data_IF_720357541513
#
_entry.id   IF_720357541513
#
_cell.length_a   1.000
_cell.length_b   1.000
_cell.length_c   1.000
_cell.angle_alpha   90.00
_cell.angle_beta   90.00
_cell.angle_gamma   90.00
#
_symmetry.space_group_name_H-M   'P 1'
#
loop_
_entity.id
_entity.type
_entity.pdbx_description
1 polymer ?
#
# COMPACT_ATOMS: atom_id res chain seq x y z
N UNK A 1 38.47 -1.69 -59.26
CA UNK A 1 37.28 -0.84 -58.29
C UNK A 1 36.46 -1.90 -58.05
N UNK A 2 36.63 -2.76 -56.73
CA UNK A 2 35.10 -3.42 -56.58
C UNK A 2 34.85 -3.34 -54.95
N UNK A 3 33.93 -2.79 -54.44
CA UNK A 3 33.51 -2.14 -53.57
C UNK A 3 32.56 -3.69 -52.47
N UNK A 4 33.34 -4.67 -51.95
CA UNK A 4 32.69 -5.03 -51.18
C UNK A 4 31.74 -4.79 -49.93
N UNK A 5 30.49 -4.65 -49.99
CA UNK A 5 29.30 -4.61 -49.19
C UNK A 5 29.19 -5.64 -48.62
N UNK A 6 29.78 -5.72 -47.06
CA UNK A 6 29.25 -6.46 -45.75
C UNK A 6 28.23 -5.85 -45.44
N UNK A 7 27.02 -6.59 -45.44
CA UNK A 7 25.43 -6.57 -44.38
C UNK A 7 26.00 -7.01 -43.22
N UNK A 8 25.96 -6.34 -42.10
CA UNK A 8 25.62 -7.12 -40.57
C UNK A 8 24.52 -7.03 -40.15
N UNK A 9 23.56 -8.11 -40.01
CA UNK A 9 22.71 -8.48 -39.53
C UNK A 9 22.95 -8.09 -38.26
N UNK A 10 22.31 -6.98 -37.58
CA UNK A 10 22.38 -6.95 -35.54
C UNK A 10 20.36 -7.51 -35.72
N UNK A 11 21.22 -8.99 -34.87
CA UNK A 11 19.74 -9.27 -34.35
C UNK A 11 19.54 -8.65 -32.70
N UNK A 12 18.88 -8.21 -32.78
CA UNK A 12 18.12 -7.80 -31.65
C UNK A 12 17.28 -8.86 -30.59
N UNK A 13 18.01 -9.65 -29.99
CA UNK A 13 17.40 -10.29 -29.43
C UNK A 13 16.21 -9.94 -27.87
N UNK A 14 15.03 -9.65 -27.94
CA UNK A 14 14.39 -9.37 -27.36
C UNK A 14 14.11 -10.10 -26.35
N UNK A 15 14.74 -10.17 -25.16
CA UNK A 15 14.39 -10.78 -23.55
C UNK A 15 13.22 -10.78 -23.41
N UNK A 16 12.14 -11.25 -23.90
CA UNK A 16 10.60 -11.25 -23.47
C UNK A 16 10.66 -11.90 -21.58
N UNK A 17 10.94 -10.76 -21.01
CA UNK A 17 10.58 -11.12 -19.58
C UNK A 17 9.27 -11.97 -19.39
N UNK A 18 9.93 -13.28 -19.00
CA UNK A 18 8.26 -13.36 -18.60
C UNK A 18 7.53 -13.31 -17.42
N UNK A 19 6.64 -12.17 -17.49
CA UNK A 19 5.99 -12.05 -16.43
C UNK A 19 5.11 -13.55 -15.77
N UNK A 20 4.90 -13.30 -14.03
CA UNK A 20 4.36 -14.47 -13.31
C UNK A 20 3.25 -14.87 -14.07
N UNK A 21 2.23 -15.83 -13.28
CA UNK A 21 1.15 -16.40 -13.13
C UNK A 21 0.34 -15.32 -12.22
N UNK A 22 -0.96 -14.15 -12.71
CA UNK A 22 -2.17 -13.59 -11.97
C UNK A 22 -2.55 -15.08 -11.05
N UNK A 23 -2.61 -15.11 -10.25
CA UNK A 23 -3.56 -15.98 -9.16
C UNK A 23 -4.55 -15.22 -8.60
N UNK A 24 -5.12 -14.52 -8.33
CA UNK A 24 -6.37 -13.60 -8.68
C UNK A 24 -6.24 -12.21 -9.03
N UNK A 25 -7.45 -12.07 -9.79
CA UNK A 25 -7.28 -10.56 -10.50
C UNK A 25 -8.58 -9.84 -9.87
N UNK A 26 -8.56 -8.63 -8.94
CA UNK A 26 -9.21 -7.81 -8.79
C UNK A 26 -9.76 -6.55 -9.67
N UNK A 27 -9.45 -7.03 -11.25
CA UNK A 27 -9.88 -6.00 -11.97
C UNK A 27 -11.20 -5.85 -12.31
N UNK A 28 -11.54 -4.47 -11.83
CA UNK A 28 -12.90 -3.78 -12.08
C UNK A 28 -13.99 -4.02 -13.22
N UNK A 29 -13.46 -4.75 -14.38
CA UNK A 29 -14.19 -4.54 -15.65
C UNK A 29 -15.18 -5.88 -15.12
N UNK A 30 -15.10 -6.95 -14.21
CA UNK A 30 -16.93 -7.90 -13.99
C UNK A 30 -17.61 -6.51 -13.39
N UNK A 31 -17.36 -5.24 -12.78
CA UNK A 31 -17.90 -4.62 -11.87
C UNK A 31 -18.36 -3.44 -13.00
N UNK A 32 -19.78 -3.57 -13.71
CA UNK A 32 -20.33 -2.70 -14.10
C UNK A 32 -21.12 -1.70 -13.56
N UNK A 33 -20.91 -1.60 -12.50
CA UNK A 33 -21.67 -0.52 -11.43
C UNK A 33 -21.30 -0.73 -9.94
N UNK A 34 -21.63 0.10 -9.01
CA UNK A 34 -21.34 -0.39 -7.45
C UNK A 34 -22.38 -1.40 -6.95
N UNK A 35 -23.33 -1.56 -7.94
CA UNK A 35 -24.63 -2.39 -6.81
C UNK A 35 -24.28 -4.32 -7.86
N UNK A 36 -23.00 -4.31 -8.29
CA UNK A 36 -22.06 -5.15 -8.38
C UNK A 36 -22.00 -6.28 -6.90
N UNK A 37 -21.31 -4.99 -6.42
CA UNK A 37 -20.37 -5.69 -5.18
C UNK A 37 -21.83 -6.32 -4.79
N UNK A 38 -22.85 -5.64 -4.01
CA UNK A 38 -23.80 -6.26 -3.57
C UNK A 38 -24.32 -7.45 -4.30
N UNK A 39 -24.40 -8.57 -4.74
CA UNK A 39 -23.91 -9.81 -5.52
C UNK A 39 -23.34 -10.86 -4.16
N UNK A 40 -22.50 -10.45 -3.88
CA UNK A 40 -21.94 -10.79 -2.72
C UNK A 40 -22.39 -10.70 -1.26
N UNK A 41 -22.57 -12.23 -0.46
CA UNK A 41 -22.68 -12.37 0.61
C UNK A 41 -21.74 -13.38 1.48
N UNK A 42 -21.94 -13.78 2.64
CA UNK A 42 -21.59 -14.73 3.34
C UNK A 42 -22.16 -15.81 2.92
N UNK A 43 -23.12 -16.12 2.32
CA UNK A 43 -23.90 -16.97 2.23
C UNK A 43 -24.13 -17.66 0.43
N UNK A 44 -23.46 -16.38 -0.41
CA UNK A 44 -23.02 -16.36 -1.60
C UNK A 44 -21.70 -15.56 -2.00
N UNK A 45 -21.06 -16.21 -1.70
CA UNK A 45 -19.68 -15.64 -2.03
C UNK A 45 -19.10 -15.66 -3.52
N UNK A 46 -19.91 -14.97 -3.85
CA UNK A 46 -19.64 -14.92 -5.72
C UNK A 46 -18.55 -13.55 -5.68
N UNK A 47 -18.40 -13.63 -7.14
CA UNK A 47 -17.31 -12.42 -7.86
C UNK A 47 -15.64 -12.42 -7.11
N UNK A 48 -15.17 -11.63 -6.99
CA UNK A 48 -13.45 -11.04 -7.08
C UNK A 48 -13.53 -10.36 -5.75
N UNK A 49 -14.35 -9.84 -5.16
CA UNK A 49 -14.15 -8.78 -3.80
C UNK A 49 -15.12 -9.54 -3.29
N UNK A 50 -15.27 -9.55 -1.91
CA UNK A 50 -15.85 -9.54 -0.53
C UNK A 50 -16.08 -8.02 -0.52
N UNK A 51 -17.52 -7.76 0.24
CA UNK A 51 -17.70 -6.50 0.78
C UNK A 51 -18.85 -6.24 1.44
N UNK A 52 -18.38 -6.09 2.83
CA UNK A 52 -18.78 -6.52 3.65
C UNK A 52 -18.01 -5.39 5.14
N UNK A 53 -17.10 -4.62 4.97
CA UNK A 53 -16.61 -3.52 5.76
C UNK A 53 -16.85 -2.33 5.03
N UNK A 54 -18.03 -1.58 5.71
CA UNK A 54 -18.34 -0.38 5.45
C UNK A 54 -19.70 0.29 6.38
N UNK A 55 -20.08 1.09 6.14
CA UNK A 55 -21.16 1.90 6.54
C UNK A 55 -22.33 1.19 6.32
N UNK A 56 -23.84 2.00 6.73
CA UNK A 56 -24.79 1.89 6.43
C UNK A 56 -25.12 2.27 5.27
N UNK A 57 -25.00 3.36 4.36
CA UNK A 57 -25.76 3.92 3.48
C UNK A 57 -25.51 2.93 2.01
N UNK A 58 -26.30 2.77 0.98
CA UNK A 58 -26.11 2.28 -0.06
C UNK A 58 -24.23 2.22 -0.46
N UNK A 59 -24.48 0.99 -1.37
CA UNK A 59 -22.64 0.73 -1.96
C UNK A 59 -22.35 1.78 -2.72
N UNK A 60 -23.40 2.49 -3.44
CA UNK A 60 -23.18 3.70 -4.35
C UNK A 60 -22.70 5.01 -3.51
N UNK A 61 -22.83 5.04 -2.37
CA UNK A 61 -22.44 6.00 -1.59
C UNK A 61 -21.45 5.54 -0.85
N UNK A 62 -20.52 4.52 -1.05
CA UNK A 62 -19.16 4.39 -0.66
C UNK A 62 -18.44 3.86 -1.83
N UNK A 63 -18.57 3.38 -3.12
CA UNK A 63 -18.27 2.93 -4.60
C UNK A 63 -18.84 3.62 -5.61
N UNK A 64 -17.74 4.08 -6.67
CA UNK A 64 -18.58 4.00 -7.83
C UNK A 64 -16.98 4.07 -8.88
N UNK A 65 -17.49 3.19 -9.82
CA UNK A 65 -17.22 2.82 -11.02
C UNK A 65 -16.50 3.81 -12.31
N UNK A 66 -15.73 4.22 -12.75
CA UNK A 66 -15.60 5.04 -13.75
C UNK A 66 -14.12 5.22 -15.02
N UNK A 67 -14.17 5.22 -15.66
CA UNK A 67 -12.92 5.06 -16.75
C UNK A 67 -11.98 5.79 -16.34
N UNK A 68 -12.81 7.05 -15.60
CA UNK A 68 -11.76 8.19 -15.34
C UNK A 68 -10.98 8.27 -13.66
N UNK A 69 -11.59 6.82 -13.16
CA UNK A 69 -10.83 6.39 -11.67
C UNK A 69 -10.22 5.35 -11.87
N UNK A 70 -9.07 5.41 -13.05
CA UNK A 70 -8.14 4.67 -13.09
C UNK A 70 -6.99 5.20 -13.51
N UNK A 71 -6.20 4.80 -13.68
CA UNK A 71 -4.42 4.97 -14.04
C UNK A 71 -4.93 4.62 -15.66
N UNK A 72 -4.58 6.00 -16.51
CA UNK A 72 -4.94 5.72 -17.69
C UNK A 72 -3.65 4.72 -18.95
N UNK A 73 -2.39 4.70 -18.44
CA UNK A 73 -1.95 4.02 -18.47
C UNK A 73 -2.61 2.22 -18.53
N UNK A 74 -3.03 2.14 -17.61
CA UNK A 74 -3.70 0.48 -17.66
C UNK A 74 -4.88 0.88 -18.75
N UNK A 75 -4.46 0.45 -19.83
CA UNK A 75 -5.75 0.26 -21.30
C UNK A 75 -5.89 -0.99 -20.87
N UNK A 76 -5.94 -2.63 -19.72
CA UNK A 76 -6.66 -3.16 -19.60
C UNK A 76 -7.89 -3.30 -18.75
N UNK A 77 -7.74 -2.25 -17.85
CA UNK A 77 -9.18 -1.76 -17.64
C UNK A 77 -10.01 -0.80 -18.23
N UNK A 78 -11.14 -0.91 -18.12
CA UNK A 78 -12.26 0.12 -18.38
C UNK A 78 -12.35 0.77 -17.55
N UNK A 79 -12.87 0.65 -16.49
CA UNK A 79 -13.31 1.73 -15.16
C UNK A 79 -12.16 1.37 -14.16
N UNK A 80 -11.88 2.63 -12.96
CA UNK A 80 -11.32 1.86 -11.76
C UNK A 80 -12.35 2.36 -10.58
N UNK A 81 -11.98 2.40 -9.51
CA UNK A 81 -12.83 2.53 -8.45
C UNK A 81 -12.09 3.85 -7.50
N UNK A 82 -13.77 4.73 -7.66
CA UNK A 82 -13.27 5.35 -6.69
C UNK A 82 -13.75 4.49 -5.27
N UNK A 83 -13.16 5.36 -4.32
CA UNK A 83 -13.54 4.91 -2.70
C UNK A 83 -13.56 5.97 -1.96
N UNK A 84 -14.96 5.84 -1.18
CA UNK A 84 -15.19 7.09 -0.28
C UNK A 84 -15.57 6.75 1.16
N UNK A 85 -14.80 7.75 2.08
CA UNK A 85 -15.02 7.48 3.13
C UNK A 85 -14.98 8.68 4.02
N UNK A 86 -16.39 8.67 4.86
CA UNK A 86 -17.12 9.55 5.51
C UNK A 86 -17.53 9.37 6.64
N UNK A 87 -18.21 10.46 7.54
CA UNK A 87 -18.82 10.07 8.84
C UNK A 87 -19.45 9.07 8.76
N UNK A 88 -20.01 8.64 7.97
CA UNK A 88 -21.04 7.25 7.93
C UNK A 88 -20.44 6.31 7.41
N UNK A 89 -19.33 6.06 7.15
CA UNK A 89 -18.19 5.28 6.83
C UNK A 89 -17.94 4.31 7.80
N UNK A 90 -18.70 3.84 8.79
CA UNK A 90 -18.65 3.00 10.01
C UNK A 90 -19.08 1.61 10.08
N UNK A 91 -18.66 0.66 10.29
CA UNK A 91 -18.19 -0.70 10.12
C UNK A 91 -18.66 -1.48 11.66
N UNK A 92 -17.22 -1.66 12.30
CA UNK A 92 -17.47 -2.29 13.62
C UNK A 92 -16.66 -0.90 14.86
N UNK A 93 -16.73 0.14 14.43
CA UNK A 93 -16.14 1.19 15.21
C UNK A 93 -16.52 2.48 14.94
N UNK A 94 -15.93 3.06 15.76
CA UNK A 94 -16.07 4.83 14.94
C UNK A 94 -15.01 5.27 13.86
N UNK A 95 -13.81 4.29 13.44
CA UNK A 95 -13.43 4.64 12.65
C UNK A 95 -13.85 4.80 10.99
N UNK A 96 -13.32 5.15 10.36
CA UNK A 96 -13.88 5.48 8.79
C UNK A 96 -13.60 4.37 8.23
N UNK A 97 -14.26 4.01 7.59
CA UNK A 97 -13.85 2.19 6.92
C UNK A 97 -14.68 1.52 5.81
N UNK A 98 -13.95 1.93 4.14
CA UNK A 98 -14.21 1.08 3.12
C UNK A 98 -13.52 0.34 2.47
N UNK A 99 -13.58 -1.09 2.46
CA UNK A 99 -12.39 -1.77 2.45
C UNK A 99 -13.21 -2.88 1.56
N UNK A 100 -11.91 -3.29 0.52
CA UNK A 100 -12.62 -4.74 -0.26
C UNK A 100 -11.55 -5.88 0.42
N UNK A 101 -11.95 -6.94 0.48
CA UNK A 101 -11.00 -7.96 0.40
C UNK A 101 -11.25 -8.96 -0.58
N UNK A 102 -10.05 -9.73 -1.10
CA UNK A 102 -10.36 -10.68 -2.38
C UNK A 102 -11.19 -11.96 -2.09
N UNK A 103 -11.78 -12.13 -2.56
CA UNK A 103 -12.65 -13.07 -2.79
C UNK A 103 -12.01 -14.30 -4.18
N UNK A 104 -11.38 -15.20 -3.26
CA UNK A 104 -10.60 -16.04 -4.10
C UNK A 104 -10.40 -17.62 -3.14
N UNK A 105 -10.30 -18.96 -3.88
CA UNK A 105 -9.65 -20.21 -3.25
C UNK A 105 -8.59 -20.53 -3.53
N UNK A 106 -7.87 -19.54 -4.06
CA UNK A 106 -6.38 -19.52 -4.71
C UNK A 106 -5.45 -19.12 -3.45
N UNK A 107 -4.15 -19.88 -2.78
CA UNK A 107 -3.39 -19.52 -1.86
C UNK A 107 -2.99 -18.31 -1.93
N UNK A 108 -2.74 -17.14 -1.31
CA UNK A 108 -2.49 -16.06 -1.65
C UNK A 108 -1.47 -15.62 -0.56
N UNK A 109 -0.92 -16.70 0.38
CA UNK A 109 0.09 -16.52 1.63
C UNK A 109 0.99 -17.81 1.94
N UNK A 110 1.56 -18.09 0.20
CA UNK A 110 2.88 -18.85 0.00
C UNK A 110 3.33 -18.79 -0.91
N UNK A 111 5.10 -18.86 -0.84
CA UNK A 111 6.24 -18.81 -1.85
C UNK A 111 6.21 -17.28 -2.16
N UNK A 112 6.61 -16.67 -2.97
CA UNK A 112 6.97 -15.18 -3.29
C UNK A 112 5.42 -14.96 -4.56
N UNK A 113 4.85 -13.83 -3.13
CA UNK A 113 4.03 -13.23 -4.47
C UNK A 113 3.92 -11.73 -4.26
N UNK A 114 3.76 -11.62 -5.72
CA UNK A 114 3.47 -9.69 -5.65
C UNK A 114 1.99 -9.65 -5.57
N UNK A 115 1.88 -8.10 -4.50
CA UNK A 115 0.56 -7.42 -4.70
C UNK A 115 0.32 -6.53 -5.33
N UNK A 116 -0.37 -6.23 -5.99
CA UNK A 116 -0.09 -5.28 -7.28
C UNK A 116 -1.32 -4.15 -6.69
N UNK A 117 -1.35 -2.98 -6.92
CA UNK A 117 -2.75 -1.85 -6.91
C UNK A 117 -1.62 -0.34 -7.35
N UNK A 118 -2.57 0.56 -7.92
CA UNK A 118 -2.79 1.37 -8.40
C UNK A 118 -3.52 2.53 -7.19
N UNK A 119 -2.78 3.80 -6.93
CA UNK A 119 -3.93 4.80 -5.69
C UNK A 119 -3.60 6.11 -6.53
N UNK A 120 -4.66 6.74 -6.21
CA UNK A 120 -4.41 7.69 -6.72
C UNK A 120 -5.60 9.09 -6.12
N UNK A 121 -5.94 10.05 -6.08
CA UNK A 121 -6.81 11.03 -5.55
C UNK A 121 -7.00 12.05 -6.34
N UNK A 122 -8.32 12.63 -6.14
CA UNK A 122 -8.88 13.75 -6.72
C UNK A 122 -8.55 15.23 -6.18
N UNK A 123 -8.43 16.43 -6.66
CA UNK A 123 -8.08 17.60 -6.04
C UNK A 123 -9.43 17.99 -5.06
N UNK A 124 -10.72 17.34 -5.20
CA UNK A 124 -11.77 17.71 -4.16
C UNK A 124 -11.67 16.44 -3.41
N UNK A 125 -12.53 16.56 -2.04
CA UNK A 125 -12.68 15.31 -1.33
C UNK A 125 -11.26 15.28 -0.62
N UNK A 126 -10.24 15.96 -0.64
CA UNK A 126 -8.91 15.37 -0.38
C UNK A 126 -8.74 14.23 1.09
N UNK A 127 -7.71 13.67 0.53
CA UNK A 127 -7.46 12.82 2.14
C UNK A 127 -6.95 13.81 3.27
N UNK A 128 -7.22 13.95 4.15
CA UNK A 128 -7.14 14.92 5.17
C UNK A 128 -5.60 14.51 5.99
N UNK A 129 -4.31 15.44 5.35
CA UNK A 129 -3.06 14.97 6.20
C UNK A 129 -2.93 15.06 7.04
N UNK A 130 -3.40 15.31 8.12
CA UNK A 130 -3.66 15.76 9.60
C UNK A 130 -4.07 14.45 10.40
N UNK A 131 -4.89 13.67 9.72
CA UNK A 131 -5.54 12.30 10.28
C UNK A 131 -4.67 11.11 9.96
N UNK A 132 -4.26 10.34 10.78
CA UNK A 132 -3.82 8.96 10.31
C UNK A 132 -5.05 7.63 9.25
N UNK A 133 -4.66 7.40 7.72
CA UNK A 133 -5.04 6.68 7.41
C UNK A 133 -3.85 5.69 6.96
N UNK A 134 -4.97 4.06 6.95
CA UNK A 134 -4.13 2.90 6.31
C UNK A 134 -4.85 2.49 5.69
N UNK A 135 -4.01 1.94 4.41
CA UNK A 135 -4.66 2.07 3.29
C UNK A 135 -3.77 0.93 2.54
N UNK A 136 -4.49 -0.42 1.88
CA UNK A 136 -4.30 -1.17 1.62
C UNK A 136 -3.18 -1.78 2.23
N UNK A 137 -4.03 -2.61 3.12
CA UNK A 137 -2.90 -3.19 4.46
C UNK A 137 -3.46 -4.79 4.81
N UNK A 138 -2.82 -5.36 5.42
CA UNK A 138 -2.92 -6.58 5.51
C UNK A 138 -3.65 -6.28 7.17
N UNK A 139 -5.11 -7.42 7.50
CA UNK A 139 -5.07 -7.51 9.24
C UNK A 139 -3.93 -7.44 10.32
N UNK A 140 -3.04 -7.76 9.82
CA UNK A 140 -1.95 -8.06 11.05
C UNK A 140 -0.88 -6.86 10.90
N UNK A 141 -1.37 -6.03 10.00
CA UNK A 141 -0.27 -4.72 9.78
C UNK A 141 1.05 -4.88 9.21
N UNK A 142 1.57 -6.44 8.87
CA UNK A 142 2.99 -6.48 8.45
C UNK A 142 3.45 -5.57 7.72
N UNK A 143 2.60 -5.56 6.94
CA UNK A 143 2.81 -4.25 5.51
C UNK A 143 1.68 -3.78 5.01
N UNK A 144 1.97 -2.34 4.66
CA UNK A 144 0.67 -1.31 4.70
C UNK A 144 1.15 0.02 4.03
N UNK A 145 0.35 0.93 3.32
CA UNK A 145 0.45 2.38 3.52
C UNK A 145 0.04 2.82 3.98
N UNK A 146 0.49 4.50 4.49
CA UNK A 146 -0.33 4.75 5.52
C UNK A 146 0.07 6.67 5.08
N UNK A 147 -0.72 7.44 5.51
CA UNK A 147 -1.21 8.85 4.81
C UNK A 147 -1.27 9.14 6.25
N UNK A 148 -0.94 10.92 6.31
CA UNK A 148 -1.47 11.66 7.84
C UNK A 148 -0.27 11.11 8.79
N UNK A 149 0.89 10.69 8.22
CA UNK A 149 1.80 10.01 9.13
C UNK A 149 2.85 11.07 9.99
N UNK A 150 3.64 10.43 10.49
CA UNK A 150 5.18 10.49 10.42
C UNK A 150 5.77 12.43 10.13
N UNK A 151 6.84 12.37 9.96
CA UNK A 151 7.63 13.89 9.67
C UNK A 151 6.90 14.34 8.28
N UNK A 152 6.65 13.56 7.39
CA UNK A 152 5.59 14.47 6.34
C UNK A 152 4.18 13.64 5.92
N UNK A 153 3.69 14.56 6.67
CA UNK A 153 2.39 14.00 6.61
C UNK A 153 1.60 13.92 5.92
N UNK A 154 1.86 14.62 4.39
CA UNK A 154 1.08 15.00 3.00
C UNK A 154 2.01 13.74 2.15
N UNK A 155 2.72 13.17 2.70
CA UNK A 155 3.26 11.72 1.96
C UNK A 155 2.37 10.15 2.20
N UNK A 156 2.62 9.79 1.04
CA UNK A 156 2.32 8.18 1.47
C UNK A 156 3.85 7.66 1.62
N UNK A 157 3.39 6.95 2.78
CA UNK A 157 4.34 6.14 3.28
C UNK A 157 4.11 4.88 3.56
N UNK A 158 5.23 3.78 2.90
CA UNK A 158 5.25 2.39 2.79
C UNK A 158 5.55 2.00 4.23
N UNK A 159 4.92 0.91 5.15
CA UNK A 159 5.30 0.58 6.49
C UNK A 159 5.83 -0.92 6.43
N UNK A 160 6.03 -1.54 7.11
CA UNK A 160 6.68 -3.02 8.11
C UNK A 160 6.65 -2.69 9.37
N UNK A 161 5.56 -3.56 9.59
CA UNK A 161 5.49 -3.51 10.84
C UNK A 161 5.15 -2.43 11.61
N UNK A 162 4.76 -1.00 11.25
CA UNK A 162 4.20 -0.01 11.77
C UNK A 162 5.73 1.11 11.93
N UNK A 163 6.35 0.69 11.04
CA UNK A 163 8.13 1.64 10.77
C UNK A 163 7.66 1.99 9.05
N UNK A 164 8.25 3.39 9.02
CA UNK A 164 8.11 3.78 7.57
C UNK A 164 9.58 3.41 7.19
N UNK A 165 9.36 2.71 5.18
CA UNK A 165 10.56 2.57 4.84
C UNK A 165 10.89 2.98 3.34
N UNK A 166 9.46 3.90 2.99
CA UNK A 166 9.55 4.24 1.83
C UNK A 166 8.29 5.57 1.90
N UNK A 167 8.91 6.25 1.09
CA UNK A 167 8.11 8.02 1.25
C UNK A 167 7.90 8.61 -0.16
N UNK A 168 6.66 8.87 0.00
CA UNK A 168 6.70 9.86 -1.46
C UNK A 168 5.99 10.70 -1.82
N UNK A 169 5.82 11.80 -1.77
CA UNK A 169 4.11 13.13 -1.87
C UNK A 169 3.58 12.71 -2.58
N UNK A 170 1.94 12.26 -1.92
CA UNK A 170 1.04 12.42 -2.45
C UNK A 170 -0.05 13.34 -3.14
N UNK A 171 0.32 13.91 -4.68
CA UNK A 171 0.24 14.47 -5.31
C UNK A 171 -1.17 14.11 -5.71
N UNK A 172 -2.13 15.38 -5.70
CA UNK A 172 -3.93 15.23 -6.41
C UNK A 172 -3.48 14.93 -8.48
N UNK A 173 -4.49 13.81 -8.50
CA UNK A 173 -4.37 13.43 -10.14
C UNK A 173 -2.87 12.27 -9.80
N UNK A 174 -2.17 12.18 -9.32
CA UNK A 174 -1.04 11.23 -9.87
C UNK A 174 -1.05 10.43 -9.74
N UNK A 175 -0.90 9.29 -10.51
CA UNK A 175 -1.39 7.75 -9.92
C UNK A 175 -0.14 7.02 -9.60
N UNK A 176 -0.07 6.42 -8.19
CA UNK A 176 0.83 5.78 -7.86
C UNK A 176 0.85 4.24 -8.02
N UNK A 177 1.95 3.51 -8.47
CA UNK A 177 2.15 1.82 -8.74
C UNK A 177 2.55 1.66 -8.16
N UNK A 178 1.84 0.57 -6.98
CA UNK A 178 2.58 -0.20 -6.29
C UNK A 178 2.76 -1.74 -6.53
N UNK A 179 3.76 -2.23 -5.95
CA UNK A 179 3.77 -4.09 -5.09
C UNK A 179 4.12 -4.47 -4.30
N UNK A 180 3.76 -5.16 -3.52
CA UNK A 180 4.63 -5.15 -2.44
C UNK A 180 4.93 -6.80 -2.67
N UNK A 181 6.35 -7.12 -2.97
CA UNK A 181 7.02 -8.17 -3.18
C UNK A 181 6.94 -9.19 -1.67
N UNK A 182 6.32 -10.30 -1.29
CA UNK A 182 6.04 -10.45 -0.48
C UNK A 182 6.68 -11.96 -0.54
N UNK A 183 7.80 -12.41 0.01
CA UNK A 183 8.61 -14.05 0.17
C UNK A 183 7.88 -14.58 1.83
N UNK A 184 6.60 -15.51 1.93
CA UNK A 184 6.12 -15.88 2.51
C UNK A 184 7.11 -16.97 3.12
N UNK A 185 7.54 -17.64 2.42
CA UNK A 185 8.67 -18.62 2.95
C UNK A 185 9.91 -18.13 3.50
N UNK A 186 10.49 -17.00 2.95
CA UNK A 186 11.77 -16.31 3.74
C UNK A 186 11.42 -15.41 4.55
N UNK A 187 10.19 -15.20 4.83
CA UNK A 187 9.30 -14.14 5.84
C UNK A 187 10.00 -12.56 5.60
N UNK A 188 9.89 -12.30 4.48
CA UNK A 188 10.60 -10.76 4.21
C UNK A 188 9.34 -10.17 3.21
N UNK A 189 9.45 -8.89 3.33
CA UNK A 189 8.46 -7.69 2.21
C UNK A 189 9.53 -6.82 1.61
N UNK A 190 9.18 -6.55 0.43
CA UNK A 190 9.69 -5.86 -0.34
C UNK A 190 8.89 -4.81 -0.94
N UNK A 191 9.43 -3.43 -1.58
CA UNK A 191 8.39 -2.72 -2.22
C UNK A 191 8.86 -2.50 -3.64
N UNK A 192 8.05 -2.54 -4.36
CA UNK A 192 8.01 -1.93 -6.20
C UNK A 192 7.09 -0.86 -6.28
N UNK A 193 7.76 0.19 -6.65
CA UNK A 193 7.27 1.54 -7.05
C UNK A 193 7.40 2.18 -7.85
N UNK A 194 6.51 2.93 -8.71
CA UNK A 194 6.30 3.75 -10.38
C UNK A 194 5.38 5.05 -10.30
N UNK A 195 5.24 5.97 -10.93
CA UNK A 195 3.85 6.23 -11.05
C UNK A 195 3.69 6.46 -12.71
N UNK A 196 2.52 7.09 -12.83
CA UNK A 196 1.44 7.02 -14.23
C UNK A 196 1.87 5.93 -15.01
N UNK A 197 2.47 5.54 -15.98
CA UNK A 197 2.46 4.54 -17.11
C UNK A 197 4.40 4.16 -16.72
N UNK A 198 4.82 4.61 -15.96
CA UNK A 198 6.37 4.23 -15.86
C UNK A 198 6.34 2.95 -15.21
N UNK A 199 7.30 1.92 -15.58
CA UNK A 199 7.40 0.54 -15.39
C UNK A 199 7.93 0.15 -13.33
N UNK A 200 7.54 -0.10 -12.81
CA UNK A 200 7.79 -0.92 -11.52
C UNK A 200 9.24 -1.19 -11.22
N UNK A 201 9.82 -0.52 -10.23
CA UNK A 201 11.14 -0.43 -9.63
C UNK A 201 11.50 -0.45 -8.37
N UNK A 202 12.27 -1.98 -7.84
CA UNK A 202 12.07 -2.13 -6.56
C UNK A 202 12.98 -0.91 -5.91
N UNK A 203 12.11 -0.31 -5.48
CA UNK A 203 12.26 0.71 -4.30
C UNK A 203 12.74 1.00 -3.12
N UNK A 204 12.88 -0.51 -2.41
CA UNK A 204 13.02 -0.71 -1.39
C UNK A 204 13.18 -2.93 -1.56
N UNK A 205 14.55 -3.21 -0.92
CA UNK A 205 14.80 -4.21 -0.94
C UNK A 205 14.06 -5.09 -0.01
N UNK A 206 13.60 -6.37 0.30
CA UNK A 206 13.44 -7.39 0.95
C UNK A 206 13.19 -7.11 2.56
N UNK A 207 12.89 -7.24 3.53
CA UNK A 207 13.21 -6.79 4.76
C UNK A 207 12.59 -7.51 5.28
N UNK A 208 12.83 -8.18 6.76
CA UNK A 208 12.40 -9.77 7.60
C UNK A 208 11.62 -9.12 7.98
N UNK A 209 10.14 -9.99 7.98
CA UNK A 209 8.71 -9.47 8.95
C UNK A 209 8.56 -10.76 9.12
N UNK A 210 7.28 -10.73 9.86
CA UNK A 210 6.72 -11.89 9.76
C UNK A 210 5.08 -12.26 8.86
N UNK A 211 5.05 -12.23 7.60
CA UNK A 211 4.04 -12.16 6.76
C UNK A 211 3.60 -13.35 6.78
N UNK A 212 2.05 -13.02 6.98
CA UNK A 212 0.68 -14.13 7.68
C UNK A 212 -0.34 -13.15 6.81
N UNK A 213 -1.00 -14.83 6.37
CA UNK A 213 -2.47 -13.87 5.32
C UNK A 213 -3.36 -15.45 5.53
N UNK A 214 -5.15 -15.19 5.85
CA UNK A 214 -5.33 -16.12 5.58
C UNK A 214 -6.04 -16.52 3.93
N UNK A 215 -5.69 -15.58 3.19
CA UNK A 215 -5.72 -15.60 1.75
C UNK A 215 -7.11 -14.45 1.75
N UNK A 216 -7.76 -14.02 2.95
CA UNK A 216 -9.23 -13.00 3.18
C UNK A 216 -8.98 -11.84 4.31
N UNK A 217 -7.40 -11.36 3.85
CA UNK A 217 -7.32 -10.28 5.16
C UNK A 217 -6.59 -9.05 4.66
N UNK A 218 -6.28 -9.18 3.43
CA UNK A 218 -5.55 -7.97 2.59
C UNK A 218 -7.09 -7.23 2.03
N UNK A 219 -6.78 -5.98 2.98
CA UNK A 219 -7.43 -4.83 2.65
C UNK A 219 -7.84 -4.18 1.49
N UNK A 220 -8.28 -4.04 0.23
CA UNK A 220 -8.10 -3.22 -0.55
C UNK A 220 -8.80 -1.93 0.26
N UNK A 221 -8.56 -1.04 0.30
CA UNK A 221 -9.12 0.46 0.67
C UNK A 221 -8.77 1.07 2.12
N UNK A 222 -9.67 2.19 2.39
CA UNK A 222 -9.16 2.81 3.57
C UNK A 222 -10.00 2.66 4.74
N UNK A 223 -9.13 2.77 5.95
CA UNK A 223 -9.39 3.53 7.24
C UNK A 223 -8.50 4.43 7.77
N UNK A 224 -9.41 4.71 7.80
CA UNK A 224 -9.24 6.33 8.58
C UNK A 224 -9.61 6.44 10.23
N UNK A 225 -8.75 6.70 11.35
CA UNK A 225 -8.65 6.34 12.65
C UNK A 225 -9.60 7.36 13.23
N UNK A 226 -9.92 8.62 12.88
CA UNK A 226 -10.89 9.56 13.21
C UNK A 226 -12.13 9.85 12.28
N UNK A 227 -12.85 9.78 12.95
CA UNK A 227 -14.45 9.96 12.70
C UNK A 227 -14.65 11.56 12.07
N UNK A 228 -14.97 11.94 11.24
CA UNK A 228 -15.66 13.39 11.22
C UNK A 228 -15.17 14.18 10.08
N UNK A 229 -14.73 15.52 10.19
CA UNK A 229 -14.59 15.80 8.91
C UNK A 229 -15.07 16.01 7.39
N UNK A 230 -15.01 16.42 6.07
CA UNK A 230 -15.46 16.12 5.15
C UNK A 230 -15.43 14.65 4.11
N UNK A 231 -16.18 14.37 3.47
CA UNK A 231 -15.67 13.15 2.51
C UNK A 231 -14.32 13.44 1.91
N UNK A 232 -13.81 11.31 2.15
CA UNK A 232 -12.84 11.73 1.21
C UNK A 232 -12.66 10.80 -0.05
N UNK A 233 -12.25 10.75 -1.02
CA UNK A 233 -12.21 10.10 -2.17
C UNK A 233 -10.79 9.29 -2.58
N UNK A 234 -11.00 8.31 -2.94
CA UNK A 234 -9.47 7.48 -3.17
C UNK A 234 -9.89 6.92 -4.66
N UNK A 235 -9.08 6.75 -5.20
CA UNK A 235 -8.87 5.95 -6.81
C UNK A 235 -8.29 4.73 -6.75
N UNK A 236 -8.52 3.74 -6.99
CA UNK A 236 -7.73 2.51 -7.22
C UNK A 236 -7.64 1.77 -8.53
N UNK A 237 -6.80 1.56 -8.95
CA UNK A 237 -6.97 0.54 -10.64
C UNK A 237 -5.93 -0.53 -10.33
N UNK A 238 -5.91 -1.23 -11.21
CA UNK A 238 -4.42 -2.37 -11.32
C UNK A 238 -4.46 -3.23 -10.53
N UNK A 239 -5.21 -4.13 -9.60
CA UNK A 239 -5.15 -4.25 -8.55
C UNK A 239 -5.44 -5.77 -8.95
N UNK A 240 -4.22 -7.12 -8.45
CA UNK A 240 -3.82 -8.13 -9.09
C UNK A 240 -2.95 -8.90 -7.80
N UNK A 241 -2.76 -10.37 -7.65
CA UNK A 241 -2.41 -10.74 -7.34
C UNK A 241 -1.46 -11.79 -8.07
N UNK A 242 -0.18 -11.90 -8.32
CA UNK A 242 0.85 -12.93 -9.40
C UNK A 242 1.91 -13.66 -8.28
N UNK A 243 2.28 -14.25 -9.40
CA UNK A 243 3.46 -15.22 -8.51
C UNK A 243 4.57 -14.73 -9.29
N UNK A 244 5.52 -15.05 -8.74
CA UNK A 244 7.03 -14.75 -9.18
C UNK A 244 7.26 -14.86 -10.78
N UNK A 245 8.37 -14.51 -11.51
CA UNK A 245 8.81 -13.04 -11.55
C UNK A 245 7.85 -11.91 -12.26
N UNK A 246 7.95 -10.83 -11.25
CA UNK A 246 6.81 -9.65 -10.81
C UNK A 246 6.93 -9.05 -12.43
N UNK A 247 5.47 -8.81 -13.09
CA UNK A 247 5.24 -7.43 -13.88
C UNK A 247 5.47 -6.13 -13.74
N UNK A 248 6.80 -6.10 -14.32
CA UNK A 248 6.95 -4.47 -14.06
C UNK A 248 6.13 -3.36 -15.33
N UNK A 249 5.58 -4.06 -16.20
CA UNK A 249 4.68 -2.82 -16.93
C UNK A 249 3.74 -2.41 -16.21
N UNK A 250 2.84 -1.41 -16.43
CA UNK A 250 1.68 -0.84 -16.06
C UNK A 250 0.45 -0.79 -17.41
N UNK A 251 -0.38 -1.37 -17.33
CA UNK A 251 -1.08 -1.50 -18.40
C UNK A 251 -0.62 -2.63 -19.68
N UNK A 252 -0.79 -2.15 -20.46
CA UNK A 252 0.31 -3.17 -21.76
C UNK A 252 1.52 -2.78 -21.90
N UNK A 253 2.34 -1.60 -20.93
CA UNK A 253 3.97 -1.37 -21.24
C UNK A 253 3.78 -0.58 -22.26
N UNK A 254 2.59 0.38 -22.96
CA UNK A 254 2.84 1.84 -23.87
C UNK A 254 3.22 2.92 -23.35
N UNK A 255 4.24 3.30 -23.09
CA UNK A 255 4.61 4.37 -22.68
C UNK A 255 4.24 5.61 -22.84
N UNK A 256 3.12 6.50 -22.01
CA UNK A 256 2.33 7.72 -22.64
C UNK A 256 3.23 8.70 -23.17
N UNK A 257 3.05 9.19 -24.05
CA UNK A 257 4.36 10.01 -25.09
C UNK A 257 3.37 11.02 -24.94
N UNK A 258 4.01 11.76 -23.78
CA UNK A 258 4.32 13.14 -23.27
C UNK A 258 5.46 13.84 -23.67
N UNK A 259 6.06 14.69 -24.48
CA UNK A 259 7.01 14.78 -24.47
C UNK A 259 7.45 16.25 -23.96
N UNK A 260 8.35 16.10 -22.90
CA UNK A 260 9.15 16.87 -22.40
C UNK A 260 10.38 16.50 -22.18
N UNK A 261 11.75 17.52 -22.52
CA UNK A 261 12.68 17.21 -22.89
C UNK A 261 13.50 17.25 -21.12
N UNK A 262 13.90 16.62 -20.17
CA UNK A 262 14.80 16.62 -19.13
C UNK A 262 16.10 16.34 -19.08
N UNK A 263 17.16 17.30 -19.16
CA UNK A 263 18.20 17.00 -19.25
C UNK A 263 19.10 16.27 -18.34
N UNK A 264 20.17 15.03 -18.91
CA UNK A 264 20.16 14.23 -17.75
C UNK A 264 21.55 15.12 -16.77
N UNK A 265 21.01 14.65 -15.45
CA UNK A 265 21.89 15.15 -14.24
C UNK A 265 23.15 14.98 -14.53
N UNK A 266 24.31 15.43 -14.55
CA UNK A 266 25.76 15.61 -14.34
C UNK A 266 26.00 15.41 -13.16
N UNK A 267 26.74 13.93 -13.00
CA UNK A 267 27.61 13.01 -12.10
C UNK A 267 28.78 14.35 -11.26
N UNK A 268 28.57 14.78 -10.05
CA UNK A 268 29.55 15.02 -9.40
C UNK A 268 30.40 13.84 -8.38
N UNK A 269 31.20 13.19 -8.44
CA UNK A 269 31.92 12.70 -7.55
C UNK A 269 32.82 13.56 -6.19
N UNK A 270 31.72 12.83 -5.31
CA UNK A 270 32.10 13.21 -3.65
C UNK A 270 32.85 12.46 -2.79
N UNK A 271 33.68 13.03 -2.23
CA UNK A 271 35.36 12.37 -1.45
C UNK A 271 34.86 12.14 -0.58
N UNK A 272 35.42 10.71 -0.48
CA UNK A 272 35.14 9.99 1.30
C UNK A 272 36.14 10.46 2.71
N UNK A 273 35.77 10.98 3.59
CA UNK A 273 36.16 11.88 4.59
C UNK A 273 36.25 10.40 5.60
N UNK A 274 37.17 10.92 6.84
CA UNK A 274 37.19 9.61 7.84
C UNK A 274 36.02 9.22 8.86
N UNK A 275 35.73 7.67 9.03
CA UNK A 275 35.09 7.38 10.05
C UNK A 275 35.51 7.64 11.45
N UNK A 276 34.83 8.47 12.11
CA UNK A 276 35.04 8.21 13.68
C UNK A 276 33.86 7.45 14.01
N UNK A 277 34.11 6.73 15.18
CA UNK A 277 33.28 6.23 16.25
C UNK A 277 32.27 6.33 16.71
N UNK A 278 31.03 6.53 17.16
CA UNK A 278 30.26 7.17 18.01
C UNK A 278 30.07 6.22 19.05
N UNK A 279 30.15 6.44 20.67
CA UNK A 279 29.72 5.64 21.96
C UNK A 279 28.49 5.87 21.90
N UNK A 280 28.07 4.23 22.07
CA UNK A 280 26.63 3.69 22.44
C UNK A 280 25.64 4.66 23.74
N UNK A 281 25.63 5.70 23.48
CA UNK A 281 24.34 6.04 24.31
C UNK A 281 22.70 5.74 23.30
N UNK A 282 22.06 4.85 24.08
CA UNK A 282 20.75 4.85 23.61
C UNK A 282 19.65 6.33 23.35
N UNK A 283 19.71 6.60 22.23
CA UNK A 283 19.03 6.88 21.82
C UNK A 283 17.27 7.26 22.00
N UNK A 284 16.58 7.87 22.46
CA UNK A 284 15.79 7.90 22.60
C UNK A 284 14.79 7.56 21.28
N UNK A 285 14.16 6.98 20.99
CA UNK A 285 13.57 6.43 19.36
C UNK A 285 12.82 7.57 19.15
N UNK A 286 12.35 7.33 17.64
CA UNK A 286 11.67 8.54 17.07
C UNK A 286 10.05 8.89 18.03
N UNK A 287 9.77 9.83 18.36
CA UNK A 287 8.66 10.66 19.02
C UNK A 287 7.50 10.54 17.54
N UNK A 288 6.25 10.11 18.27
CA UNK A 288 5.09 10.21 17.05
C UNK A 288 4.39 10.92 17.49
N UNK A 289 3.64 11.94 16.42
CA UNK A 289 2.69 12.69 16.23
C UNK A 289 1.05 12.61 16.47
N UNK A 290 1.01 13.71 16.64
CA UNK A 290 -0.64 13.46 17.22
C UNK A 290 -1.06 12.86 16.22
N UNK A 291 -2.23 12.25 16.42
CA UNK A 291 -2.81 10.84 15.44
C UNK A 291 -1.84 9.82 14.88
N UNK A 292 -0.73 9.71 14.87
CA UNK A 292 0.45 8.67 14.65
C UNK A 292 0.08 7.57 15.89
N UNK A 293 -0.14 6.32 15.29
CA UNK A 293 0.06 4.76 15.89
C UNK A 293 1.65 4.55 17.06
N UNK A 294 0.87 4.74 18.12
CA UNK A 294 1.95 4.46 19.37
C UNK A 294 1.55 3.53 19.94
N UNK A 295 3.18 2.69 21.02
CA UNK A 295 3.01 1.90 21.41
C UNK A 295 4.03 1.04 21.22
N UNK A 296 3.79 -0.84 21.41
CA UNK A 296 4.94 -1.42 21.14
C UNK A 296 5.18 -2.59 22.12
N UNK A 297 5.03 -3.67 23.03
CA UNK A 297 6.04 -4.42 23.37
C UNK A 297 7.34 -5.03 22.58
N UNK A 298 7.97 -4.46 22.83
CA UNK A 298 9.42 -4.85 22.01
C UNK A 298 8.94 -6.92 22.61
N UNK A 299 8.81 -8.05 21.50
CA UNK A 299 8.87 -8.87 22.19
C UNK A 299 10.19 -9.60 22.61
N UNK A 300 10.17 -9.30 24.17
CA UNK A 300 11.06 -10.11 24.84
C UNK A 300 10.26 -11.14 25.13
N UNK A 301 11.26 -12.32 24.63
CA UNK A 301 10.56 -13.88 25.40
C UNK A 301 10.39 -13.95 27.02
N UNK A 302 9.33 -14.20 27.02
CA UNK A 302 9.13 -13.79 28.92
C UNK A 302 8.75 -15.19 29.08
N UNK A 303 9.78 -15.56 30.03
CA UNK A 303 9.91 -16.91 30.95
C UNK A 303 8.83 -16.34 31.81
N UNK A 304 7.59 -17.25 31.85
CA UNK A 304 6.11 -17.05 32.34
C UNK A 304 6.45 -17.01 34.06
N UNK A 305 6.80 -15.97 34.64
CA UNK A 305 6.06 -15.58 35.82
C UNK A 305 5.87 -14.04 36.34
N UNK A 306 5.51 -13.07 35.52
CA UNK A 306 4.81 -12.23 35.83
C UNK A 306 3.80 -11.37 35.07
N UNK A 307 2.34 -12.17 34.89
CA UNK A 307 1.46 -11.32 34.29
C UNK A 307 0.81 -10.11 35.34
N UNK A 308 1.20 -8.84 34.85
CA UNK A 308 0.20 -7.83 34.92
C UNK A 308 0.76 -6.67 34.90
N UNK A 309 0.81 -6.35 33.17
CA UNK A 309 1.29 -5.17 32.27
C UNK A 309 0.85 -5.73 31.16
N UNK A 310 -0.60 -5.07 30.87
CA UNK A 310 -0.61 -5.18 29.23
C UNK A 310 -0.05 -4.07 28.41
N UNK A 311 0.81 -4.58 28.24
CA UNK A 311 1.97 -3.42 27.26
C UNK A 311 0.88 -2.89 25.99
N UNK A 312 0.46 -1.60 25.69
CA UNK A 312 -0.37 -1.42 24.07
C UNK A 312 0.36 -1.98 23.05
N UNK A 313 -0.57 -2.43 21.93
CA UNK A 313 -0.11 -2.90 20.66
C UNK A 313 0.86 -3.83 20.23
N UNK A 314 0.31 -5.52 20.51
CA UNK A 314 0.57 -6.07 20.10
C UNK A 314 1.24 -6.46 18.84
N UNK A 315 2.79 -7.09 18.62
CA UNK A 315 3.58 -6.39 16.78
C UNK A 315 3.44 -5.59 16.39
N UNK A 316 3.50 -4.20 17.02
CA UNK A 316 3.61 -2.83 16.79
C UNK A 316 5.32 -2.65 17.27
N UNK A 317 6.20 -2.57 16.21
CA UNK A 317 7.71 -2.26 16.40
C UNK A 317 8.18 -0.64 16.59
N UNK A 318 6.85 0.20 16.25
CA UNK A 318 6.99 1.75 15.69
C UNK A 318 7.44 2.23 16.89
N UNK A 319 7.66 4.04 17.20
CA UNK A 319 7.75 4.55 18.16
C UNK A 319 6.92 4.44 19.33
N UNK A 320 7.10 4.02 20.45
CA UNK A 320 6.68 3.94 21.83
C UNK A 320 6.10 5.24 22.48
N UNK A 321 6.77 6.53 22.17
CA UNK A 321 6.54 7.88 22.85
C UNK A 321 5.95 9.05 21.61
N UNK A 322 5.00 9.49 22.01
CA UNK A 322 4.17 10.80 21.52
C UNK A 322 5.29 11.93 21.50
N UNK A 323 5.11 12.76 20.57
CA UNK A 323 5.36 14.34 20.90
C UNK A 323 4.37 14.86 21.73
N UNK A 324 5.65 15.55 22.52
CA UNK A 324 4.65 16.84 23.68
C UNK A 324 3.54 17.82 22.57
N UNK A 325 2.33 18.17 23.33
CA UNK A 325 1.74 17.63 24.62
C UNK A 325 1.34 15.92 24.61
N UNK A 326 1.09 15.03 23.40
CA UNK A 326 0.33 14.13 22.98
C UNK A 326 0.80 12.91 23.86
N UNK A 327 0.05 11.87 24.58
CA UNK A 327 -0.32 10.75 25.19
C UNK A 327 -0.67 9.55 24.35
N UNK A 328 0.20 8.50 24.23
CA UNK A 328 -0.41 7.59 23.87
C UNK A 328 -1.57 6.31 24.41
N UNK A 329 -2.33 6.90 23.88
CA UNK A 329 -3.55 6.38 24.44
C UNK A 329 -4.18 5.11 23.38
N UNK A 330 -4.98 4.10 24.30
CA UNK A 330 -5.77 3.18 23.44
C UNK A 330 -7.10 3.48 23.02
N UNK A 331 -6.73 3.11 21.39
CA UNK A 331 -8.46 3.07 20.90
C UNK A 331 -8.75 2.06 20.23
N UNK A 332 -7.70 0.90 19.75
CA UNK A 332 -8.69 -0.69 19.66
C UNK A 332 -7.53 -2.03 19.90
N UNK A 333 -7.82 -1.74 22.02
CA UNK A 333 -6.60 -2.79 22.15
C UNK A 333 -7.31 -4.44 21.73
N UNK A 334 -5.96 -5.52 21.91
CA UNK A 334 -4.87 -4.69 22.28
C UNK A 334 -3.54 -4.51 21.10
N UNK A 335 -4.22 -4.03 19.96
CA UNK A 335 -3.89 -3.73 18.42
C UNK A 335 -3.04 -2.15 18.55
N UNK A 336 -4.21 -1.26 18.72
CA UNK A 336 -3.74 -0.32 17.93
C UNK A 336 -4.41 1.20 19.64
N UNK A 337 -3.05 1.84 19.33
CA UNK A 337 -3.22 2.62 20.10
C UNK A 337 -2.84 4.52 19.47
N UNK A 338 -2.70 5.29 20.07
CA UNK A 338 -2.61 6.61 19.17
C UNK A 338 -2.49 7.99 19.98
N UNK A 339 -1.37 8.80 19.93
CA UNK A 339 -0.93 9.75 20.12
C UNK A 339 -2.29 11.13 20.01
N UNK A 340 -2.96 11.11 21.69
CA UNK A 340 -3.94 11.97 21.80
C UNK A 340 -3.40 13.11 22.76
#
# INVERSE_FOLDING_TARGET
MALSTRFVLLALAVCSARAGTTLWSGNFNAYPTAAAFDKWSWSNQVGEYQWYIHGTQNTSHYLALDPSFKNPADTSETNGLRMTIDPNATWNSQMERAELIPQTTANLGSGNLFYHFSISHPPTNLPDSTLEHQICFFESHFTELKYGVGANPTHLTWMITGVGHYDVPFTPGTWYNFAYDIDFTAKTVGLWASTAGNPLVKVVQNVATSPSTNSADWHLGVLRIVNGGTPEDWYFSGVYIENGPITTAIGSGAPSNSSTTTAPPSTTTVSSAPVTTPTTTTASGPTQTQYGQCGGAAHTTQTASTILMNFPGTGYTGPTTCASPFTCKAISPPYYYQCL
#
